data_IF_183006173956
#
_entry.id   IF_183006173956
#
_cell.length_a   1.000
_cell.length_b   1.000
_cell.length_c   1.000
_cell.angle_alpha   90.00
_cell.angle_beta   90.00
_cell.angle_gamma   90.00
#
_symmetry.space_group_name_H-M   'P 1'
#
loop_
_entity.id
_entity.type
_entity.pdbx_description
1 polymer ?
#
# COMPACT_ATOMS: atom_id res chain seq x y z
N UNK A 1 40.30 16.47 1.56
CA UNK A 1 40.41 16.84 0.13
C UNK A 1 38.53 17.15 -0.54
N UNK A 2 37.74 16.80 -0.12
CA UNK A 2 36.32 15.93 -0.56
C UNK A 2 35.57 17.58 -0.43
N UNK A 3 35.76 17.70 1.62
CA UNK A 3 35.30 18.63 2.05
C UNK A 3 35.68 20.05 2.04
N UNK A 4 36.87 20.22 1.43
CA UNK A 4 37.41 21.29 1.04
C UNK A 4 36.85 21.71 -0.10
N UNK A 5 36.57 20.90 -1.37
CA UNK A 5 36.32 20.89 -2.32
C UNK A 5 34.86 21.43 -2.15
N UNK A 6 34.18 20.89 -1.52
CA UNK A 6 32.37 21.15 -0.97
C UNK A 6 32.30 22.78 -0.59
N UNK A 7 33.30 22.64 0.38
CA UNK A 7 33.12 24.24 1.01
C UNK A 7 33.62 25.59 0.25
N UNK A 8 34.54 24.84 -0.89
CA UNK A 8 34.71 26.15 -1.84
C UNK A 8 33.32 26.15 -3.24
N UNK A 9 32.32 25.41 -3.12
CA UNK A 9 31.77 25.28 -3.98
C UNK A 9 30.32 26.28 -4.18
N UNK A 10 30.18 26.83 -4.38
CA UNK A 10 28.90 27.84 -5.03
C UNK A 10 27.53 26.63 -4.68
N UNK A 11 26.50 26.92 -3.65
CA UNK A 11 25.08 26.11 -3.89
C UNK A 11 24.73 25.82 -5.17
N UNK A 12 23.86 25.19 -5.21
CA UNK A 12 23.17 24.90 -6.94
C UNK A 12 22.11 25.69 -6.84
N UNK A 13 21.42 26.43 -6.14
CA UNK A 13 20.49 27.25 -6.01
C UNK A 13 21.37 28.87 -6.42
N UNK A 14 22.62 29.21 -5.67
CA UNK A 14 23.43 30.34 -5.74
C UNK A 14 23.89 30.19 -7.49
N UNK A 15 24.73 28.49 -7.93
CA UNK A 15 24.96 28.92 -9.32
C UNK A 15 24.13 29.11 -10.75
N UNK A 16 22.45 28.07 -10.07
CA UNK A 16 21.61 28.74 -10.76
C UNK A 16 21.07 30.28 -11.37
N UNK A 17 20.85 30.59 -9.91
CA UNK A 17 20.34 32.07 -9.73
C UNK A 17 21.33 32.61 -10.48
N UNK A 18 22.79 32.72 -10.33
CA UNK A 18 24.03 33.65 -11.21
C UNK A 18 23.59 33.43 -13.15
N UNK A 19 22.97 32.36 -13.22
CA UNK A 19 22.77 32.15 -15.07
C UNK A 19 21.61 32.75 -15.00
N UNK A 20 20.33 32.80 -14.22
CA UNK A 20 19.00 33.04 -14.26
C UNK A 20 19.28 34.53 -14.78
N UNK A 21 20.34 35.33 -13.95
CA UNK A 21 20.80 37.29 -13.82
C UNK A 21 21.68 37.01 -14.96
N UNK A 22 22.34 36.42 -15.61
CA UNK A 22 23.19 36.36 -16.56
C UNK A 22 21.84 35.99 -18.13
N UNK A 23 21.16 35.59 -17.94
CA UNK A 23 20.27 35.10 -19.04
C UNK A 23 18.99 36.25 -18.84
N UNK A 24 19.13 37.20 -17.85
CA UNK A 24 18.22 38.39 -17.70
C UNK A 24 16.81 37.74 -17.53
N UNK A 25 16.28 36.90 -17.20
CA UNK A 25 15.20 36.29 -17.03
C UNK A 25 14.87 36.65 -15.57
N UNK A 26 15.38 37.38 -14.49
CA UNK A 26 15.07 37.06 -13.21
C UNK A 26 16.51 38.37 -12.73
N UNK A 27 16.30 39.11 -11.83
CA UNK A 27 16.77 40.28 -11.51
C UNK A 27 17.46 39.59 -9.94
N UNK A 28 18.90 40.19 -9.64
CA UNK A 28 19.09 39.47 -8.66
C UNK A 28 18.92 40.56 -7.18
N UNK A 29 17.74 41.02 -7.17
CA UNK A 29 16.68 41.60 -6.51
C UNK A 29 15.86 40.71 -6.36
N UNK A 30 15.22 40.11 -6.89
CA UNK A 30 13.98 39.45 -7.25
C UNK A 30 14.38 38.03 -6.83
N UNK A 31 15.76 37.17 -6.55
CA UNK A 31 16.54 35.89 -5.90
C UNK A 31 16.67 36.20 -4.60
N UNK A 32 16.97 37.26 -4.33
CA UNK A 32 17.31 38.09 -2.31
C UNK A 32 15.37 37.89 -2.08
N UNK A 33 14.42 38.59 -2.51
CA UNK A 33 13.24 38.35 -2.47
C UNK A 33 12.51 37.37 -2.41
N UNK A 34 12.45 36.45 -2.87
CA UNK A 34 12.30 35.28 -3.03
C UNK A 34 12.74 34.06 -1.61
N UNK A 35 14.37 34.22 -1.66
CA UNK A 35 14.41 34.20 -0.69
C UNK A 35 14.00 34.38 0.95
N UNK A 36 13.98 35.92 0.92
CA UNK A 36 13.10 36.01 2.32
C UNK A 36 11.76 35.53 2.17
N UNK A 37 11.00 35.72 1.35
CA UNK A 37 9.87 35.32 1.22
C UNK A 37 9.79 33.92 1.87
N UNK A 38 10.74 32.81 1.25
CA UNK A 38 10.64 31.44 1.57
C UNK A 38 10.73 31.29 3.37
N UNK A 39 11.86 32.17 3.55
CA UNK A 39 12.27 32.54 5.51
C UNK A 39 11.24 32.89 6.04
N UNK A 40 10.52 33.60 5.75
CA UNK A 40 9.36 34.49 6.68
C UNK A 40 8.12 33.28 6.33
N UNK A 41 8.10 32.30 4.92
CA UNK A 41 6.83 31.40 5.00
C UNK A 41 7.75 29.93 6.25
N UNK A 42 8.89 29.87 6.43
CA UNK A 42 9.35 29.13 7.41
C UNK A 42 8.74 29.43 8.47
N UNK A 43 9.42 30.61 8.94
CA UNK A 43 9.24 31.44 10.21
C UNK A 43 7.82 31.11 10.70
N UNK A 44 6.91 31.80 10.04
CA UNK A 44 5.30 31.80 10.15
C UNK A 44 5.26 30.32 10.51
N UNK A 45 5.33 29.01 9.77
CA UNK A 45 5.72 27.75 9.79
C UNK A 45 5.46 27.44 11.21
N UNK A 46 6.87 27.56 11.60
CA UNK A 46 7.36 27.50 12.61
C UNK A 46 6.66 28.29 14.13
N UNK A 47 6.46 29.47 14.15
CA UNK A 47 5.61 29.64 14.98
C UNK A 47 4.34 29.07 15.71
N UNK A 48 3.60 28.77 14.51
CA UNK A 48 2.75 27.71 14.78
C UNK A 48 2.79 26.21 15.36
N UNK A 49 3.58 25.95 15.64
CA UNK A 49 4.39 24.59 15.95
C UNK A 49 4.27 24.65 17.34
N UNK A 50 4.11 26.09 17.74
CA UNK A 50 4.30 25.46 19.80
C UNK A 50 2.56 25.57 20.04
N UNK A 51 1.84 25.82 18.90
CA UNK A 51 0.40 25.54 19.49
C UNK A 51 -0.25 24.14 18.51
N UNK A 52 0.76 23.40 18.08
CA UNK A 52 0.40 22.34 16.78
C UNK A 52 0.60 21.03 17.96
N UNK A 53 -0.55 20.60 18.45
CA UNK A 53 -0.32 19.63 18.81
C UNK A 53 -0.99 18.54 17.66
N UNK A 54 -0.31 17.82 17.35
CA UNK A 54 -0.49 16.56 16.83
C UNK A 54 -1.36 15.74 17.00
N UNK A 55 -3.03 16.37 16.13
CA UNK A 55 -4.32 15.77 16.40
C UNK A 55 -4.37 14.04 16.13
N UNK A 56 -3.50 13.38 15.94
CA UNK A 56 -4.19 12.14 15.43
C UNK A 56 -2.35 11.24 14.49
N UNK A 57 -2.09 10.42 14.99
CA UNK A 57 -0.62 9.56 14.67
C UNK A 57 -1.69 9.18 13.37
N UNK A 58 -1.84 9.71 12.55
CA UNK A 58 -3.17 8.96 11.61
C UNK A 58 -1.98 7.77 10.25
N UNK A 59 -1.55 7.15 10.78
CA UNK A 59 -0.80 5.87 10.14
C UNK A 59 -1.87 4.87 9.30
N UNK A 60 -3.52 5.17 9.69
CA UNK A 60 -4.03 3.82 9.30
C UNK A 60 -5.39 4.83 8.63
N UNK A 61 -4.41 5.81 7.52
CA UNK A 61 -5.62 6.64 6.42
C UNK A 61 -5.20 6.24 5.18
N UNK A 62 -6.32 6.06 4.26
CA UNK A 62 -6.05 5.71 2.81
C UNK A 62 -6.78 4.45 3.01
N UNK A 63 -5.80 3.59 2.35
CA UNK A 63 -6.26 2.13 2.31
C UNK A 63 -6.04 1.33 3.84
N UNK A 64 -5.51 2.01 4.64
CA UNK A 64 -5.39 0.90 5.85
C UNK A 64 -6.16 1.73 7.19
N UNK A 65 -7.74 2.60 6.27
CA UNK A 65 -8.94 2.86 6.86
C UNK A 65 -9.62 1.56 7.40
N UNK A 66 -9.55 1.30 9.04
CA UNK A 66 -9.98 0.51 9.25
C UNK A 66 -9.75 -0.90 9.93
N UNK A 67 -8.08 -0.42 9.71
CA UNK A 67 -6.79 -1.32 11.10
C UNK A 67 -7.03 -0.30 12.34
N UNK A 68 -6.36 -1.04 13.05
CA UNK A 68 -6.11 -0.55 14.26
C UNK A 68 -5.48 -1.27 14.87
N UNK A 69 -4.42 -0.97 15.67
CA UNK A 69 -3.41 -1.60 16.92
C UNK A 69 -3.88 -2.52 17.90
N UNK A 70 -3.77 -3.85 17.44
CA UNK A 70 -3.89 -4.77 18.36
C UNK A 70 -3.94 -4.17 19.95
N UNK A 71 -4.69 -4.50 21.11
CA UNK A 71 -4.67 -3.86 22.10
C UNK A 71 -4.28 -5.53 22.90
N UNK A 72 -2.96 -5.53 24.04
CA UNK A 72 -2.24 -6.30 24.67
C UNK A 72 -3.55 -6.97 25.32
N UNK A 73 -3.44 -8.64 25.22
CA UNK A 73 -4.42 -9.13 26.46
C UNK A 73 -5.99 -9.22 25.45
N UNK A 74 -6.17 -8.82 24.54
CA UNK A 74 -7.80 -8.46 23.55
C UNK A 74 -7.87 -9.65 23.03
N UNK A 75 -8.02 -10.73 23.34
CA UNK A 75 -8.61 -12.25 22.95
C UNK A 75 -8.93 -12.23 21.28
N UNK A 76 -9.65 -11.11 21.53
CA UNK A 76 -11.05 -11.32 20.46
C UNK A 76 -10.42 -10.21 19.13
N UNK A 77 -9.22 -9.39 19.61
CA UNK A 77 -8.53 -9.04 18.61
C UNK A 77 -7.34 -10.03 17.30
N UNK A 78 -6.84 -11.00 18.21
CA UNK A 78 -6.45 -12.47 17.52
C UNK A 78 -7.24 -13.80 17.15
N UNK A 79 -8.36 -13.72 17.75
CA UNK A 79 -9.76 -14.68 16.91
C UNK A 79 -10.65 -13.86 16.31
N UNK A 80 -10.77 -14.18 14.91
CA UNK A 80 -11.89 -13.58 14.14
C UNK A 80 -12.38 -14.99 13.82
N UNK A 81 -13.81 -15.08 13.40
CA UNK A 81 -14.60 -15.91 13.24
C UNK A 81 -14.26 -15.69 11.36
N UNK A 82 -13.35 -16.91 10.93
CA UNK A 82 -13.39 -16.63 9.58
C UNK A 82 -14.01 -17.72 8.79
N UNK A 83 -15.18 -18.31 9.39
CA UNK A 83 -16.27 -19.79 8.84
C UNK A 83 -17.24 -19.31 8.03
N UNK A 84 -16.73 -19.99 6.96
CA UNK A 84 -17.39 -19.70 5.59
C UNK A 84 -18.19 -20.90 5.55
N UNK A 85 -20.33 -20.79 5.08
CA UNK A 85 -20.93 -21.50 4.90
C UNK A 85 -20.29 -22.79 3.79
N UNK A 86 -20.89 -24.08 3.84
CA UNK A 86 -20.50 -25.05 2.87
C UNK A 86 -20.70 -24.83 1.85
N UNK A 87 -21.99 -24.19 1.97
CA UNK A 87 -23.01 -23.94 0.00
C UNK A 87 -21.93 -22.64 -0.09
N UNK A 88 -21.58 -22.11 0.43
CA UNK A 88 -20.89 -20.92 -0.20
C UNK A 88 -19.57 -21.31 -0.79
N UNK A 89 -18.55 -22.41 0.16
CA UNK A 89 -17.36 -22.86 -0.73
C UNK A 89 -17.75 -23.93 -1.53
N UNK A 90 -18.73 -24.47 -1.93
CA UNK A 90 -19.10 -25.25 -2.68
C UNK A 90 -19.50 -24.30 -4.17
N UNK A 91 -19.91 -23.52 -4.24
CA UNK A 91 -20.11 -22.48 -5.17
C UNK A 91 -18.82 -22.09 -5.47
N UNK A 92 -17.62 -21.72 -4.81
CA UNK A 92 -16.42 -21.01 -5.68
C UNK A 92 -15.60 -22.68 -5.72
N UNK A 93 -15.69 -23.10 -5.25
CA UNK A 93 -15.00 -24.69 -5.86
C UNK A 93 -15.54 -24.86 -7.51
N UNK A 94 -16.79 -24.60 -7.59
CA UNK A 94 -17.49 -25.26 -8.88
C UNK A 94 -16.40 -24.11 -9.56
N UNK A 95 -16.75 -22.70 -9.48
CA UNK A 95 -16.07 -21.67 -10.12
C UNK A 95 -14.91 -21.88 -10.25
N UNK A 96 -13.60 -21.80 -9.60
CA UNK A 96 -12.73 -22.39 -9.73
C UNK A 96 -12.37 -23.45 -10.48
N UNK A 97 -13.29 -24.85 -10.43
CA UNK A 97 -13.09 -25.77 -11.55
C UNK A 97 -13.56 -25.85 -13.04
N UNK A 98 -14.26 -24.84 -12.89
CA UNK A 98 -14.39 -24.54 -14.17
C UNK A 98 -13.60 -24.07 -15.27
N UNK A 99 -13.34 -24.72 -16.34
CA UNK A 99 -12.62 -24.04 -16.95
C UNK A 99 -13.33 -23.78 -18.25
N UNK A 100 -12.98 -22.53 -19.27
CA UNK A 100 -13.36 -22.01 -20.49
C UNK A 100 -13.37 -22.62 -21.19
N UNK A 101 -14.88 -22.94 -22.74
CA UNK A 101 -14.82 -23.63 -23.80
C UNK A 101 -13.31 -23.62 -24.10
N UNK A 102 -12.66 -24.53 -25.17
CA UNK A 102 -11.55 -23.90 -25.92
C UNK A 102 -9.58 -24.23 -25.33
N UNK A 103 -10.17 -24.16 -23.89
CA UNK A 103 -8.90 -24.97 -23.36
C UNK A 103 -8.66 -26.60 -22.87
N UNK A 104 -7.40 -26.91 -23.50
CA UNK A 104 -6.93 -28.34 -23.86
C UNK A 104 -6.06 -28.63 -22.03
N UNK A 105 -7.07 -29.42 -21.49
CA UNK A 105 -6.07 -29.61 -20.33
C UNK A 105 -5.41 -30.72 -19.88
N UNK A 106 -4.21 -30.95 -19.41
CA UNK A 106 -3.71 -31.79 -19.01
C UNK A 106 -4.33 -33.22 -18.39
N UNK A 107 -4.59 -34.12 -18.95
CA UNK A 107 -5.42 -35.26 -17.89
C UNK A 107 -5.01 -35.48 -16.53
N UNK A 108 -4.07 -35.17 -15.95
CA UNK A 108 -3.65 -35.45 -14.82
C UNK A 108 -4.50 -34.01 -13.89
N UNK A 109 -4.27 -32.86 -14.25
CA UNK A 109 -4.68 -31.35 -14.42
C UNK A 109 -6.31 -31.99 -14.11
N UNK A 110 -7.05 -32.34 -15.07
CA UNK A 110 -8.28 -32.50 -15.09
C UNK A 110 -8.99 -33.43 -13.90
N UNK A 111 -7.84 -34.57 -14.05
CA UNK A 111 -8.38 -35.70 -12.94
C UNK A 111 -8.28 -34.79 -11.59
N UNK A 112 -7.12 -33.74 -10.94
CA UNK A 112 -7.14 -33.20 -10.01
C UNK A 112 -8.34 -31.75 -9.67
N UNK A 113 -8.84 -31.64 -10.49
CA UNK A 113 -10.22 -30.77 -10.15
C UNK A 113 -11.13 -31.36 -10.25
N UNK A 114 -11.27 -32.43 -10.49
CA UNK A 114 -12.22 -32.86 -10.90
C UNK A 114 -12.41 -34.12 -9.07
N UNK A 115 -11.47 -34.43 -8.44
CA UNK A 115 -11.16 -34.95 -6.90
C UNK A 115 -11.24 -33.63 -6.20
N UNK A 116 -11.17 -32.27 -6.18
CA UNK A 116 -11.23 -31.53 -5.16
C UNK A 116 -12.70 -31.26 -5.62
N UNK A 117 -13.39 -31.40 -6.88
CA UNK A 117 -14.96 -30.73 -6.70
C UNK A 117 -15.70 -32.07 -5.91
N UNK A 118 -15.52 -32.98 -6.13
CA UNK A 118 -15.61 -34.63 -4.91
C UNK A 118 -15.47 -34.21 -3.65
N UNK A 119 -14.29 -33.90 -3.37
CA UNK A 119 -13.54 -33.56 -2.10
C UNK A 119 -14.38 -32.71 -0.90
N UNK A 120 -15.06 -31.72 -1.83
CA UNK A 120 -15.88 -30.38 -0.99
C UNK A 120 -17.20 -30.98 -1.03
N UNK A 121 -17.75 -31.91 -1.38
CA UNK A 121 -18.74 -32.89 -1.08
C UNK A 121 -19.43 -34.13 -0.55
N UNK A 122 -17.76 -33.93 -0.03
CA UNK A 122 -17.40 -35.68 0.60
C UNK A 122 -16.45 -35.40 1.65
N UNK A 123 -16.39 -34.05 2.10
CA UNK A 123 -16.10 -33.76 3.46
C UNK A 123 -14.05 -33.84 3.66
N UNK A 124 -13.37 -34.68 2.14
CA UNK A 124 -12.66 -35.02 1.92
C UNK A 124 -11.59 -34.05 0.88
N UNK A 125 -11.02 -32.90 1.80
CA UNK A 125 -10.45 -31.55 1.27
C UNK A 125 -8.72 -32.26 1.33
N UNK A 126 -8.48 -31.90 0.65
CA UNK A 126 -6.93 -31.85 0.76
C UNK A 126 -6.14 -29.97 1.14
N UNK A 127 -5.21 -30.10 1.49
CA UNK A 127 -4.58 -29.00 1.65
C UNK A 127 -4.48 -28.08 0.85
N UNK A 128 -4.43 -28.43 -0.66
CA UNK A 128 -4.42 -27.50 -1.76
C UNK A 128 -5.51 -26.95 -2.32
N UNK A 129 -6.66 -27.88 -2.03
CA UNK A 129 -8.34 -27.01 -2.08
C UNK A 129 -8.41 -26.27 -1.03
N UNK A 130 -7.94 -26.81 0.36
CA UNK A 130 -8.29 -25.87 1.83
C UNK A 130 -7.68 -24.28 1.71
N UNK A 131 -6.21 -24.07 0.83
CA UNK A 131 -5.44 -23.06 0.46
C UNK A 131 -5.61 -21.93 -0.62
N UNK A 132 -6.88 -22.92 -1.46
CA UNK A 132 -7.64 -22.22 -2.72
C UNK A 132 -8.78 -22.20 -2.46
N UNK A 133 -9.41 -22.12 -1.48
CA UNK A 133 -11.07 -22.01 -1.27
C UNK A 133 -10.47 -20.94 -0.16
N UNK A 134 -9.74 -20.70 0.40
CA UNK A 134 -9.29 -19.68 1.61
C UNK A 134 -9.20 -18.40 0.72
N UNK A 135 -8.42 -18.38 -0.37
CA UNK A 135 -8.12 -17.39 -1.10
C UNK A 135 -9.52 -17.02 -2.37
N UNK A 136 -10.55 -17.87 -2.52
CA UNK A 136 -11.63 -17.62 -3.11
C UNK A 136 -12.61 -16.75 -2.38
N UNK A 137 -12.79 -17.45 -1.16
CA UNK A 137 -13.55 -16.89 0.00
C UNK A 137 -13.04 -14.92 0.19
N UNK A 138 -11.57 -14.81 0.36
CA UNK A 138 -11.88 -13.31 0.43
C UNK A 138 -11.63 -12.44 -0.77
N UNK A 139 -11.36 -13.29 -1.91
CA UNK A 139 -11.71 -12.88 -2.82
C UNK A 139 -13.21 -12.22 -2.96
N UNK A 140 -14.24 -13.40 -3.07
CA UNK A 140 -15.23 -12.94 -3.05
C UNK A 140 -16.35 -12.33 -2.00
N UNK A 141 -15.24 -12.02 -0.95
CA UNK A 141 -15.75 -11.26 0.46
C UNK A 141 -15.42 -9.48 -0.12
N UNK A 142 -14.80 -9.35 -1.23
CA UNK A 142 -14.71 -7.75 -1.73
C UNK A 142 -13.98 -7.11 -0.82
N UNK A 143 -13.23 -7.38 -0.02
CA UNK A 143 -12.40 -6.03 0.79
C UNK A 143 -11.02 -6.00 -0.37
#
# INVERSE_FOLDING_TARGET
LMYKCIAQHKTIAGSYGDKLVAEGVVSTQEIEEFRKKFREELGKAHSVVSAYKPLKADWFEGCWKGLRYAVPGCFDDYMSDTGVSGDKLLALMEAMCSVPDGISLDKKVSRMLDARLKGVKSDSIDWGAGEALAFASLLAEHK
#
